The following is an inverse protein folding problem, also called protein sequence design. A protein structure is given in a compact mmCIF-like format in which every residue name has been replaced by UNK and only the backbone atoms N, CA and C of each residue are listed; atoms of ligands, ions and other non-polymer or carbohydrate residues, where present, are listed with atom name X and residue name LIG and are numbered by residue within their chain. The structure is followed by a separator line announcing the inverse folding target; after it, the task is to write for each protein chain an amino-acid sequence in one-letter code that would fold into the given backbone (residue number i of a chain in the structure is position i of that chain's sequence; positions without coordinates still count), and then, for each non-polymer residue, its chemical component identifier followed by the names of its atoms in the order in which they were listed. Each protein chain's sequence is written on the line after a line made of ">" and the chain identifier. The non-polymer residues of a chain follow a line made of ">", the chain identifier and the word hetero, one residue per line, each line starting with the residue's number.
data_IF_077633514345
#
_entry.id   IF_077633514345
#
_cell.length_a   1.000
_cell.length_b   1.000
_cell.length_c   1.000
_cell.angle_alpha   90.00
_cell.angle_beta   90.00
_cell.angle_gamma   90.00
#
_symmetry.space_group_name_H-M   'P 1'
#
loop_
_entity.id
_entity.type
_entity.pdbx_description
1 polymer ?
#
# COMPACT_ATOMS: atom_id res chain seq x y z
N UNK A 1 -3.99 -1.65 -28.78
CA UNK A 1 -2.82 -1.39 -27.81
C UNK A 1 -4.32 -0.77 -26.35
N UNK A 2 -3.95 -1.12 -25.40
CA UNK A 2 -5.13 -0.64 -24.70
C UNK A 2 -4.65 1.30 -23.92
N UNK A 3 -6.04 1.59 -24.25
CA UNK A 3 -5.40 3.42 -24.36
C UNK A 3 -5.50 3.84 -22.43
N UNK A 4 -4.59 3.19 -21.39
CA UNK A 4 -4.32 3.85 -20.26
C UNK A 4 -3.82 5.43 -20.89
N UNK A 5 -4.68 6.36 -19.14
CA UNK A 5 -3.85 7.65 -19.38
C UNK A 5 -3.66 7.44 -18.09
N UNK A 6 -4.06 6.99 -17.51
CA UNK A 6 -3.37 7.05 -15.58
C UNK A 6 -2.57 5.67 -15.45
N UNK A 7 -1.91 5.88 -14.73
CA UNK A 7 -1.10 4.33 -13.30
C UNK A 7 -1.87 5.34 -12.30
N UNK A 8 -2.60 4.25 -11.19
CA UNK A 8 -2.67 4.39 -9.79
C UNK A 8 -1.26 2.83 -9.10
N UNK A 9 -1.18 3.81 -8.48
CA UNK A 9 -0.01 2.95 -7.76
C UNK A 9 -0.50 2.92 -5.95
N UNK A 10 -0.23 1.68 -5.76
CA UNK A 10 -0.58 1.58 -3.92
C UNK A 10 0.73 1.99 -3.31
N UNK A 11 0.70 2.31 -1.92
CA UNK A 11 1.97 2.64 -1.40
C UNK A 11 2.80 1.72 -0.81
N UNK A 12 2.26 1.20 0.20
CA UNK A 12 2.91 0.01 1.01
C UNK A 12 3.13 -1.35 0.22
N UNK A 13 4.37 -2.12 0.04
CA UNK A 13 4.69 -2.94 -0.83
C UNK A 13 4.62 -2.34 -2.03
N UNK A 14 4.26 -1.64 -3.05
CA UNK A 14 4.37 -1.24 -3.72
C UNK A 14 5.40 0.18 -4.59
N UNK A 15 5.02 1.10 -3.78
CA UNK A 15 6.16 2.21 -3.51
C UNK A 15 7.03 2.39 -2.96
N UNK A 16 7.18 2.27 -1.71
CA UNK A 16 7.83 1.89 -0.24
C UNK A 16 7.58 0.57 0.29
N UNK A 17 9.12 0.33 0.75
CA UNK A 17 8.95 -0.96 1.18
C UNK A 17 8.70 -0.60 3.04
N UNK A 18 7.53 -0.94 3.20
CA UNK A 18 7.14 -0.76 4.38
C UNK A 18 7.08 -1.88 5.34
N UNK A 19 7.76 -3.39 4.78
CA UNK A 19 7.36 -4.63 5.39
C UNK A 19 8.08 -4.41 7.17
N UNK A 20 9.09 -3.59 7.18
CA UNK A 20 9.49 -2.90 8.78
C UNK A 20 8.48 -3.08 9.92
N UNK A 21 7.21 -2.33 9.26
CA UNK A 21 5.89 -2.36 9.90
C UNK A 21 5.70 -3.92 11.00
N UNK A 22 5.82 -5.23 9.89
CA UNK A 22 6.08 -6.46 10.28
C UNK A 22 6.64 -6.69 11.81
N UNK A 23 7.76 -5.92 12.19
CA UNK A 23 8.73 -6.42 12.70
C UNK A 23 8.45 -5.23 14.06
N UNK A 24 8.17 -4.31 13.25
CA UNK A 24 7.61 -3.25 14.71
C UNK A 24 6.47 -3.79 15.11
N UNK A 25 5.35 -4.36 15.29
CA UNK A 25 4.21 -5.12 15.48
C UNK A 25 4.86 -5.97 16.30
N UNK A 26 5.56 -6.54 15.73
CA UNK A 26 6.18 -8.12 16.17
C UNK A 26 7.21 -7.76 17.69
N UNK A 27 7.62 -6.89 17.91
CA UNK A 27 8.55 -6.15 19.11
C UNK A 27 7.43 -5.64 19.90
N UNK A 28 6.46 -5.11 19.38
CA UNK A 28 5.87 -4.16 20.07
C UNK A 28 5.06 -5.62 21.11
N UNK A 29 4.78 -6.14 20.27
CA UNK A 29 3.66 -7.38 21.39
C UNK A 29 4.52 -8.20 22.05
N UNK A 30 5.97 -8.40 21.46
CA UNK A 30 6.55 -9.29 22.56
C UNK A 30 7.18 -8.45 23.75
N UNK A 31 7.12 -6.61 23.55
CA UNK A 31 6.86 -5.79 24.52
C UNK A 31 6.27 -5.73 25.76
N UNK A 32 5.05 -5.75 25.16
CA UNK A 32 3.60 -5.77 26.19
C UNK A 32 3.35 -7.11 27.01
N UNK A 33 3.42 -7.99 26.20
CA UNK A 33 3.52 -9.17 26.56
C UNK A 33 4.82 -10.50 26.85
N UNK A 34 5.53 -9.99 27.30
CA UNK A 34 6.59 -10.50 27.87
C UNK A 34 6.36 -12.39 28.21
N UNK A 35 5.43 -12.45 28.91
CA UNK A 35 5.16 -13.73 29.71
C UNK A 35 3.60 -14.54 28.71
N UNK A 36 3.63 -14.17 27.98
CA UNK A 36 2.80 -14.91 26.82
C UNK A 36 3.42 -15.99 26.01
N UNK A 37 2.37 -16.86 25.79
CA UNK A 37 3.33 -17.93 25.05
C UNK A 37 4.25 -17.01 23.91
N UNK A 38 5.47 -17.89 22.82
CA UNK A 38 5.77 -17.12 21.87
C UNK A 38 4.91 -17.40 20.48
N UNK A 39 4.99 -16.50 19.95
CA UNK A 39 4.37 -16.34 18.84
C UNK A 39 5.77 -15.72 17.78
N UNK A 40 5.88 -17.01 16.64
CA UNK A 40 7.14 -16.61 15.74
C UNK A 40 6.37 -15.65 14.84
N UNK A 41 7.86 -15.00 14.38
CA UNK A 41 7.41 -13.71 13.83
C UNK A 41 6.69 -13.99 12.12
N UNK A 42 6.14 -15.26 11.67
CA UNK A 42 5.31 -15.53 10.54
C UNK A 42 4.02 -15.07 10.85
N UNK A 43 4.06 -15.43 12.25
CA UNK A 43 2.18 -15.18 12.71
C UNK A 43 2.00 -13.44 12.74
N UNK A 44 2.80 -12.68 12.91
CA UNK A 44 2.64 -11.23 12.19
C UNK A 44 2.76 -10.77 10.88
N UNK A 45 2.76 -11.74 9.59
CA UNK A 45 2.79 -11.21 8.36
C UNK A 45 1.38 -11.26 7.96
N UNK A 46 0.26 -11.28 8.35
CA UNK A 46 -1.00 -11.41 8.27
C UNK A 46 -1.58 -9.76 8.13
N UNK A 47 -1.18 -9.58 9.62
CA UNK A 47 -1.57 -8.06 10.29
C UNK A 47 -1.14 -7.00 9.09
N UNK A 48 -0.15 -7.13 7.74
CA UNK A 48 0.37 -6.19 7.72
C UNK A 48 -0.40 -5.78 6.20
N UNK A 49 -1.29 -6.68 6.21
CA UNK A 49 -2.86 -6.50 5.50
C UNK A 49 -4.26 -6.44 6.26
N UNK A 50 -4.03 -6.17 7.30
CA UNK A 50 -5.24 -5.48 8.35
C UNK A 50 -5.14 -4.24 8.65
N UNK A 51 -6.48 -4.19 8.61
CA UNK A 51 -6.31 -3.17 10.09
C UNK A 51 -6.30 -3.25 11.73
N UNK A 52 -5.75 -1.71 12.27
CA UNK A 52 -5.52 -2.21 13.69
C UNK A 52 -6.77 -2.93 14.26
N UNK A 53 -7.90 -2.71 13.88
CA UNK A 53 -9.05 -3.15 14.97
C UNK A 53 -9.09 -5.00 14.72
N UNK A 54 -9.02 -5.09 13.31
CA UNK A 54 -8.41 -6.89 12.97
C UNK A 54 -7.25 -6.97 13.44
N UNK A 55 -5.74 -6.58 13.70
CA UNK A 55 -4.60 -7.07 14.19
C UNK A 55 -4.91 -6.91 16.01
N UNK A 56 -6.10 -6.23 16.51
CA UNK A 56 -6.21 -6.24 17.83
C UNK A 56 -6.90 -7.83 18.10
N UNK A 57 -7.67 -7.67 17.11
CA UNK A 57 -8.62 -8.97 17.51
C UNK A 57 -7.82 -10.49 17.29
N UNK A 58 -6.88 -10.41 16.53
CA UNK A 58 -6.21 -11.70 15.78
C UNK A 58 -5.28 -11.74 16.59
N UNK A 59 -4.64 -11.08 17.18
CA UNK A 59 -3.27 -11.07 18.25
C UNK A 59 -3.96 -10.95 19.95
N UNK A 60 -5.38 -11.52 19.75
CA UNK A 60 -6.20 -11.59 20.73
C UNK A 60 -5.75 -10.07 21.94
N UNK A 61 -5.74 -9.04 21.28
CA UNK A 61 -5.02 -7.99 22.35
C UNK A 61 -6.66 -8.11 23.61
N UNK A 62 -6.19 -7.72 24.81
CA UNK A 62 -7.50 -7.47 25.84
C UNK A 62 -8.14 -5.74 25.37
N UNK A 63 -9.11 -5.72 25.31
CA UNK A 63 -9.83 -4.21 25.31
C UNK A 63 -9.27 -3.09 25.90
N UNK A 64 -8.71 -3.81 27.36
CA UNK A 64 -8.07 -2.61 28.07
C UNK A 64 -7.01 -2.73 27.89
N UNK A 65 -6.51 -3.10 26.97
CA UNK A 65 -4.91 -2.94 26.43
C UNK A 65 -4.91 -2.48 25.08
N UNK A 66 -6.06 -1.84 24.36
CA UNK A 66 -6.09 -2.01 22.86
C UNK A 66 -5.29 -0.35 22.90
N UNK A 67 -5.23 0.33 23.19
CA UNK A 67 -5.40 1.80 23.19
C UNK A 67 -3.33 1.91 23.62
N UNK A 68 -2.89 1.21 24.25
CA UNK A 68 -1.39 1.05 25.09
C UNK A 68 -0.77 0.09 23.55
N UNK A 69 -1.64 -0.78 23.45
CA UNK A 69 -0.73 -1.59 22.51
C UNK A 69 -0.89 -0.57 20.84
N UNK A 70 -1.63 0.22 20.64
CA UNK A 70 -1.86 0.99 19.43
C UNK A 70 -0.62 2.40 19.55
N UNK A 71 -0.82 2.46 20.75
CA UNK A 71 0.53 3.80 21.38
C UNK A 71 1.73 2.89 20.89
N UNK A 72 1.83 1.79 21.67
CA UNK A 72 3.33 1.28 21.68
C UNK A 72 3.62 0.72 20.08
N UNK A 73 2.84 0.31 19.32
CA UNK A 73 2.92 0.81 17.72
C UNK A 73 3.45 1.67 17.41
N UNK A 74 2.67 2.65 17.92
CA UNK A 74 2.66 4.05 17.02
C UNK A 74 3.82 4.67 17.17
N UNK A 75 4.37 4.35 18.57
CA UNK A 75 5.70 5.02 18.62
C UNK A 75 6.94 4.04 17.90
N UNK A 76 6.74 2.74 17.40
CA UNK A 76 7.87 2.22 17.11
C UNK A 76 7.43 2.71 15.53
N UNK A 77 5.93 2.69 14.77
CA UNK A 77 5.73 3.30 13.68
C UNK A 77 6.69 4.63 13.29
N UNK A 78 7.13 5.66 14.32
CA UNK A 78 7.70 6.80 14.37
C UNK A 78 9.07 6.85 13.99
N UNK A 79 9.41 5.26 14.77
CA UNK A 79 11.33 4.82 14.74
C UNK A 79 11.15 4.98 13.19
N UNK A 80 10.27 3.41 12.70
CA UNK A 80 10.30 2.86 11.63
C UNK A 80 10.68 3.70 10.36
N UNK A 81 9.09 4.93 10.54
CA UNK A 81 9.15 5.15 9.06
C UNK A 81 10.04 6.37 8.31
N UNK A 82 10.88 6.41 9.52
CA UNK A 82 12.57 6.78 8.93
C UNK A 82 13.44 5.95 8.29
N UNK A 83 12.82 4.99 8.48
CA UNK A 83 13.49 3.49 8.02
C UNK A 83 13.25 3.10 6.66
N UNK A 84 11.94 3.46 6.29
CA UNK A 84 11.15 3.15 5.15
C UNK A 84 11.23 3.93 3.86
N UNK A 85 11.67 3.49 2.90
CA UNK A 85 12.66 3.27 1.83
C UNK A 85 11.84 3.09 0.37
N UNK A 86 11.76 4.01 -0.55
CA UNK A 86 10.84 3.35 -1.84
C UNK A 86 12.06 2.54 -2.21
N UNK A 87 11.02 1.54 -3.35
CA UNK A 87 11.59 0.37 -3.82
C UNK A 87 12.85 1.11 -5.32
N UNK A 88 13.53 0.00 -4.99
CA UNK A 88 15.00 0.85 -5.96
C UNK A 88 14.28 0.44 -7.59
N UNK A 89 14.52 1.79 -8.26
CA UNK A 89 13.84 1.97 -9.63
C UNK A 89 12.58 2.87 -9.45
N UNK A 90 11.81 2.49 -8.57
CA UNK A 90 10.75 3.46 -8.26
C UNK A 90 10.41 5.39 -8.60
N UNK A 91 11.43 5.49 -8.53
CA UNK A 91 11.45 6.97 -8.47
C UNK A 91 11.30 7.53 -10.10
N UNK A 92 12.42 6.74 -10.38
CA UNK A 92 12.75 6.73 -12.00
C UNK A 92 11.36 6.59 -13.16
N UNK A 93 11.01 5.21 -12.49
CA UNK A 93 9.98 4.79 -13.30
C UNK A 93 8.73 5.62 -13.30
N UNK A 94 8.37 6.34 -12.57
CA UNK A 94 7.04 7.75 -11.57
C UNK A 94 7.38 8.72 -12.82
N UNK A 95 8.69 9.20 -12.43
CA UNK A 95 9.14 10.03 -13.61
C UNK A 95 9.09 9.83 -15.21
N UNK A 96 9.77 8.39 -15.35
CA UNK A 96 9.35 7.96 -16.68
C UNK A 96 7.94 8.31 -16.95
N UNK A 97 7.05 7.73 -16.57
CA UNK A 97 5.32 7.55 -16.64
C UNK A 97 5.07 8.47 -17.14
N UNK A 98 5.41 9.85 -16.02
CA UNK A 98 5.15 11.01 -16.44
C UNK A 98 5.30 11.86 -17.50
N UNK A 99 6.76 11.90 -18.31
CA UNK A 99 7.31 11.95 -19.37
C UNK A 99 6.66 11.39 -20.55
N UNK A 100 6.09 10.55 -20.47
CA UNK A 100 5.35 9.89 -21.49
C UNK A 100 3.87 9.97 -21.82
N UNK A 101 3.26 10.68 -20.93
CA UNK A 101 2.25 11.82 -21.24
C UNK A 101 1.45 10.76 -20.10
N UNK A 102 1.58 10.30 -19.26
CA UNK A 102 -0.08 9.24 -18.47
C UNK A 102 0.08 9.98 -17.07
N UNK A 103 -0.85 10.32 -16.51
CA UNK A 103 -1.05 10.57 -15.38
C UNK A 103 -0.41 9.57 -14.26
N UNK A 104 -0.42 10.28 -13.19
CA UNK A 104 0.13 9.07 -11.84
C UNK A 104 -0.70 9.12 -11.09
N UNK A 105 -1.39 8.17 -9.83
CA UNK A 105 -2.30 8.53 -9.25
C UNK A 105 -1.95 7.37 -8.03
N UNK A 106 -2.28 7.97 -6.94
CA UNK A 106 -2.35 7.11 -5.55
C UNK A 106 -3.71 6.40 -5.18
N UNK A 107 -3.54 4.83 -4.59
CA UNK A 107 -4.82 4.65 -4.14
C UNK A 107 -4.34 3.57 -2.68
N UNK A 108 -4.27 4.34 -1.90
CA UNK A 108 -3.70 4.08 -0.48
C UNK A 108 -4.49 3.54 0.70
N UNK A 109 -4.48 2.70 1.36
CA UNK A 109 -4.80 2.53 2.71
C UNK A 109 -4.82 3.11 3.64
N UNK A 110 -3.64 4.13 3.63
CA UNK A 110 -3.01 4.92 4.59
C UNK A 110 -3.99 6.13 4.89
N UNK A 111 -3.83 6.90 5.70
CA UNK A 111 -5.06 8.14 6.09
C UNK A 111 -3.93 9.13 5.57
N UNK A 112 -4.40 10.23 5.44
CA UNK A 112 -3.74 11.28 4.83
C UNK A 112 -2.75 11.99 5.14
N UNK A 113 -2.91 11.90 6.50
CA UNK A 113 -1.50 12.62 7.70
C UNK A 113 -0.23 11.04 7.53
N UNK A 114 -0.61 9.83 7.33
CA UNK A 114 0.26 8.85 7.66
C UNK A 114 0.86 8.64 5.74
N UNK A 115 0.65 9.24 4.95
CA UNK A 115 0.69 9.26 3.50
C UNK A 115 1.58 10.58 3.23
N UNK A 116 1.52 12.25 4.02
CA UNK A 116 1.86 12.35 4.14
C UNK A 116 3.46 12.67 4.72
N UNK A 117 3.37 11.82 5.84
CA UNK A 117 4.73 11.26 6.60
C UNK A 117 5.73 10.62 5.98
N UNK A 118 5.03 10.02 4.95
CA UNK A 118 6.13 9.22 4.09
C UNK A 118 7.03 10.24 2.40
N UNK A 119 6.21 11.46 2.50
CA UNK A 119 6.79 12.72 1.52
C UNK A 119 8.17 12.62 1.72
N UNK A 120 9.14 12.72 2.56
CA UNK A 120 10.43 12.88 3.05
C UNK A 120 11.50 11.89 2.55
N UNK A 121 10.26 10.84 2.37
CA UNK A 121 11.21 9.27 1.51
C UNK A 121 10.97 9.49 0.39
N UNK A 122 10.00 10.06 -0.10
CA UNK A 122 9.90 10.21 -1.75
C UNK A 122 10.33 11.85 -2.06
N UNK A 123 11.67 11.43 -3.49
CA UNK A 123 11.91 12.93 -3.55
C UNK A 123 10.74 14.29 -3.96
N UNK A 124 11.08 15.34 -3.80
CA UNK A 124 9.76 16.31 -4.63
C UNK A 124 9.31 16.08 -5.52
N UNK A 125 10.24 15.95 -6.53
CA UNK A 125 10.35 15.86 -7.88
C UNK A 125 9.18 14.18 -8.02
N UNK A 126 9.49 13.34 -7.30
CA UNK A 126 8.23 11.98 -7.50
C UNK A 126 6.59 12.58 -6.50
N UNK A 127 7.50 13.09 -5.40
CA UNK A 127 6.17 13.45 -4.97
C UNK A 127 4.96 14.27 -5.58
N UNK A 128 5.58 15.68 -6.43
CA UNK A 128 5.29 16.03 -7.13
C UNK A 128 3.93 15.50 -8.64
N UNK A 129 4.72 14.41 -9.02
CA UNK A 129 4.04 13.58 -9.43
C UNK A 129 2.59 13.22 -9.98
N UNK A 130 2.12 12.87 -8.49
CA UNK A 130 0.92 12.24 -8.56
C UNK A 130 0.16 13.43 -8.55
N UNK A 131 -0.93 13.50 -9.69
CA UNK A 131 -2.16 13.90 -10.01
C UNK A 131 -3.41 13.83 -9.50
N UNK A 132 -3.62 12.65 -8.59
CA UNK A 132 -4.84 12.39 -7.58
C UNK A 132 -4.27 11.58 -6.72
N UNK A 133 -4.64 11.71 -5.60
CA UNK A 133 -4.34 11.08 -3.92
C UNK A 133 -5.59 10.35 -3.53
N UNK A 134 -5.99 8.84 -3.88
CA UNK A 134 -6.46 8.23 -2.46
C UNK A 134 -6.43 8.07 -1.49
N UNK A 135 -6.53 8.23 -0.55
CA UNK A 135 -6.87 7.73 1.01
C UNK A 135 -7.56 7.33 1.71
N UNK A 136 -7.39 6.77 3.15
CA UNK A 136 -8.55 6.15 3.88
C UNK A 136 -9.70 7.31 4.20
N UNK A 137 -9.11 8.45 4.44
CA UNK A 137 -10.08 9.56 4.86
C UNK A 137 -11.04 9.95 3.47
N UNK A 138 -10.81 9.84 2.35
CA UNK A 138 -12.27 10.06 1.24
C UNK A 138 -12.77 9.37 0.64
N UNK A 139 -12.30 7.71 1.08
CA UNK A 139 -13.71 6.73 1.03
C UNK A 139 -13.94 6.32 2.22
N UNK A 140 -15.29 5.52 1.79
CA UNK A 140 -16.08 4.69 3.02
C UNK A 140 -15.85 3.25 3.33
N UNK A 141 -15.58 2.97 2.02
CA UNK A 141 -14.73 1.42 2.72
C UNK A 141 -12.99 1.11 1.71
N UNK A 142 -12.18 0.93 2.62
CA UNK A 142 -11.06 0.66 2.57
C UNK A 142 -11.08 -0.81 1.57
N UNK A 143 -9.70 -0.59 0.81
CA UNK A 143 -9.29 -1.83 -0.34
C UNK A 143 -10.16 -2.91 0.77
N UNK A 144 -10.10 -4.28 0.44
CA UNK A 144 -10.41 -4.70 -0.66
C UNK A 144 -11.93 -3.68 -1.68
N UNK A 145 -12.84 -3.38 -1.11
CA UNK A 145 -13.55 -2.19 -1.93
C UNK A 145 -13.12 -1.86 -2.67
N UNK A 146 -13.40 -0.97 -3.48
CA UNK A 146 -13.24 -0.31 -5.32
C UNK A 146 -13.55 0.76 -5.08
N UNK A 147 -13.25 1.46 -3.76
CA UNK A 147 -13.97 2.54 -3.56
C UNK A 147 -13.05 4.00 -3.51
N UNK A 148 -11.93 3.57 -3.26
CA UNK A 148 -10.82 4.41 -3.62
C UNK A 148 -10.09 4.89 -5.25
N UNK A 149 -10.12 3.32 -6.24
CA UNK A 149 -10.63 3.54 -7.54
C UNK A 149 -11.47 4.45 -8.20
N UNK A 150 -12.89 4.11 -7.60
CA UNK A 150 -13.93 5.15 -7.61
C UNK A 150 -13.89 6.25 -7.48
N UNK A 151 -13.42 6.64 -6.24
CA UNK A 151 -13.03 7.83 -6.20
C UNK A 151 -11.56 8.96 -6.96
N UNK A 152 -10.84 8.00 -7.61
CA UNK A 152 -10.04 8.69 -8.63
C UNK A 152 -10.89 8.73 -9.77
N UNK A 153 -11.37 7.72 -10.62
CA UNK A 153 -12.12 8.14 -11.57
C UNK A 153 -12.99 9.08 -11.23
N UNK A 154 -14.17 9.22 -10.61
CA UNK A 154 -14.72 10.17 -10.03
C UNK A 154 -14.03 11.69 -10.43
N UNK A 155 -12.54 11.84 -9.56
CA UNK A 155 -12.06 12.92 -9.43
C UNK A 155 -10.86 13.53 -10.71
N UNK A 156 -10.50 12.36 -11.67
CA UNK A 156 -10.21 12.43 -12.79
C UNK A 156 -11.11 12.73 -14.19
N UNK A 157 -12.25 12.50 -14.09
CA UNK A 157 -13.07 12.04 -15.12
C UNK A 157 -12.85 10.86 -15.76
N UNK A 158 -11.52 10.12 -15.82
CA UNK A 158 -11.33 8.67 -16.57
C UNK A 158 -12.13 8.00 -16.13
N UNK A 159 -12.54 7.25 -17.46
CA UNK A 159 -13.39 5.63 -17.12
C UNK A 159 -12.09 4.67 -16.73
N UNK A 160 -12.48 3.43 -15.71
CA UNK A 160 -12.01 2.50 -15.99
C UNK A 160 -11.19 2.14 -16.73
N UNK A 161 -11.39 1.60 -18.06
CA UNK A 161 -10.60 1.12 -18.91
C UNK A 161 -9.10 2.15 -19.59
N UNK A 162 -9.15 3.15 -18.76
CA UNK A 162 -8.15 4.15 -18.84
C UNK A 162 -7.06 4.13 -17.80
N UNK A 163 -7.70 3.72 -16.84
CA UNK A 163 -6.57 2.84 -15.52
C UNK A 163 -5.96 1.57 -15.45
N UNK A 164 -4.87 2.42 -15.25
CA UNK A 164 -4.10 0.60 -14.79
C UNK A 164 -3.77 0.65 -12.82
N UNK A 165 -4.20 -0.22 -12.22
CA UNK A 165 -3.83 -0.30 -10.85
C UNK A 165 -2.58 -0.92 -10.85
N UNK A 166 -1.76 -0.82 -9.90
CA UNK A 166 -0.29 -1.43 -9.46
C UNK A 166 -0.44 -1.58 -8.17
N UNK A 167 -0.46 -2.77 -7.60
CA UNK A 167 -0.27 -3.19 -6.10
C UNK A 167 0.20 -4.67 -5.60
N UNK A 168 0.68 -4.59 -4.55
CA UNK A 168 1.59 -5.91 -4.18
C UNK A 168 0.59 -6.70 -3.76
N UNK A 169 -0.49 -6.70 -3.01
CA UNK A 169 -1.58 -7.40 -2.29
C UNK A 169 -2.78 -8.05 -2.73
N UNK A 170 -3.09 -9.35 -2.21
CA UNK A 170 -4.70 -9.36 -2.26
C UNK A 170 -5.70 -8.47 -2.46
N UNK A 171 -5.74 -7.25 -1.30
CA UNK A 171 -6.64 -6.39 -1.49
C UNK A 171 -6.53 -5.54 -2.55
N UNK A 172 -5.32 -5.30 -2.85
CA UNK A 172 -5.24 -4.67 -4.23
C UNK A 172 -5.63 -5.28 -5.24
N UNK A 173 -5.54 -6.26 -5.80
CA UNK A 173 -6.44 -7.53 -6.77
C UNK A 173 -7.88 -7.36 -6.57
N UNK A 174 -8.46 -7.37 -5.28
CA UNK A 174 -9.83 -7.68 -5.18
C UNK A 174 -10.34 -6.12 -5.44
N UNK A 175 -9.66 -4.98 -5.19
CA UNK A 175 -10.52 -4.04 -5.15
C UNK A 175 -10.48 -3.61 -6.64
N UNK A 176 -9.22 -3.58 -7.13
CA UNK A 176 -8.93 -3.42 -8.99
C UNK A 176 -10.53 -4.34 -9.63
N UNK A 177 -10.58 -5.65 -9.07
CA UNK A 177 -11.21 -6.61 -9.97
C UNK A 177 -13.08 -5.98 -9.74
N UNK A 178 -13.07 -5.46 -8.80
CA UNK A 178 -14.53 -5.10 -7.74
C UNK A 178 -14.32 -3.66 -8.48
N UNK A 179 -13.70 -2.46 -8.98
CA UNK A 179 -13.24 -1.63 -9.80
C UNK A 179 -13.77 -1.73 -11.32
N UNK A 180 -13.09 -2.97 -11.43
CA UNK A 180 -13.34 -3.43 -12.85
C UNK A 180 -12.16 -2.58 -13.80
N UNK A 181 -11.00 -2.12 -12.89
CA UNK A 181 -9.75 -2.03 -13.57
C UNK A 181 -8.92 -2.70 -13.59
N UNK A 182 -7.58 -2.68 -15.05
CA UNK A 182 -6.72 -3.51 -14.77
C UNK A 182 -5.72 -3.84 -14.12
N UNK A 183 -5.24 -4.78 -13.58
CA UNK A 183 -4.21 -5.09 -12.34
C UNK A 183 -2.98 -5.21 -12.63
N UNK A 184 -2.11 -4.87 -12.02
CA UNK A 184 -0.46 -5.33 -12.33
C UNK A 184 -0.43 -5.29 -10.58
N UNK A 185 0.50 -6.70 -11.00
CA UNK A 185 1.36 -7.03 -9.55
C UNK A 185 2.32 -6.82 -9.72
N UNK A 186 2.84 -5.95 -8.50
CA UNK A 186 4.25 -5.40 -7.96
C UNK A 186 4.55 -6.84 -7.05
N UNK A 187 5.17 -8.03 -7.67
CA UNK A 187 6.06 -8.74 -6.88
C UNK A 187 7.22 -8.44 -6.58
N UNK A 188 7.40 -7.12 -6.68
CA UNK A 188 9.09 -6.73 -5.51
C UNK A 188 8.72 -6.29 -4.44
N UNK A 189 8.04 -6.19 -4.01
CA UNK A 189 7.08 -5.79 -2.24
C UNK A 189 6.46 -6.58 -1.99
N UNK A 190 5.57 -7.73 -2.73
CA UNK A 190 4.70 -8.67 -2.17
C UNK A 190 5.46 -9.95 -1.27
N UNK A 191 4.45 -9.94 0.38
CA UNK A 191 4.92 -10.18 0.88
C UNK A 191 4.18 -11.87 1.13
N UNK A 192 5.10 -12.62 0.94
CA UNK A 192 4.09 -14.29 0.92
C UNK A 192 4.50 -14.71 -0.05
N UNK A 193 3.93 -16.21 -0.67
CA UNK A 193 3.69 -16.67 -1.63
C UNK A 193 2.21 -16.84 -1.95
N UNK A 194 1.20 -16.17 -1.81
CA UNK A 194 0.29 -15.98 -2.61
C UNK A 194 0.07 -15.61 -3.61
N UNK A 195 -0.28 -16.62 -4.77
CA UNK A 195 -0.47 -15.84 -6.07
C UNK A 195 -1.68 -15.70 -6.42
N UNK A 196 -2.54 -14.44 -6.98
CA UNK A 196 -3.46 -13.80 -7.31
C UNK A 196 -3.50 -12.96 -9.07
N UNK A 197 -4.92 -13.19 -8.77
CA UNK A 197 -5.49 -12.63 -10.38
C UNK A 197 -4.78 -11.64 -10.82
N UNK A 198 -4.28 -10.85 -12.01
CA UNK A 198 -3.74 -10.04 -12.71
C UNK A 198 -3.29 -10.25 -13.79
N UNK A 199 -3.52 -8.98 -14.38
CA UNK A 199 -3.06 -9.09 -15.97
C UNK A 199 -1.63 -9.02 -16.57
N UNK A 200 -0.37 -8.74 -15.45
CA UNK A 200 0.31 -9.31 -15.58
C UNK A 200 1.30 -9.03 -14.20
N UNK A 201 2.71 -9.80 -13.59
CA UNK A 201 2.71 -9.75 -12.74
C UNK A 201 4.10 -9.53 -12.71
N UNK A 202 4.99 -7.83 -12.69
CA UNK A 202 6.34 -7.42 -12.70
C UNK A 202 6.84 -7.77 -11.49
N UNK A 203 8.39 -8.42 -12.03
CA UNK A 203 9.52 -8.55 -10.73
C UNK A 203 9.98 -7.25 -10.17
N UNK A 204 9.94 -6.28 -10.94
CA UNK A 204 10.72 -5.48 -10.52
C UNK A 204 9.49 -3.60 -11.57
N UNK A 205 10.44 -2.61 -10.70
CA UNK A 205 9.11 -1.29 -11.56
C UNK A 205 9.34 -1.32 -12.85
N UNK A 206 10.46 -1.24 -13.49
CA UNK A 206 11.14 -0.83 -14.81
C UNK A 206 10.06 -1.45 -15.52
N UNK A 207 9.56 -2.57 -15.42
CA UNK A 207 8.84 -3.73 -16.20
C UNK A 207 7.18 -2.95 -16.50
N UNK A 208 7.06 -2.02 -15.74
CA UNK A 208 5.57 -1.10 -16.10
C UNK A 208 6.18 -0.41 -16.99
N UNK A 209 7.00 0.20 -17.50
CA UNK A 209 6.72 0.87 -18.80
C UNK A 209 7.10 0.12 -20.35
N UNK A 210 6.57 -1.39 -20.22
CA UNK A 210 6.44 -1.83 -21.35
C UNK A 210 5.29 -2.35 -21.64
N UNK A 211 4.06 -1.57 -20.34
CA UNK A 211 2.92 -2.27 -20.29
C UNK A 211 2.02 -1.12 -21.12
N UNK A 212 2.70 0.30 -21.21
CA UNK A 212 2.70 1.27 -21.21
C UNK A 212 3.01 1.65 -23.14
#
# INVERSE_FOLDING_TARGET
>A
MRNYKMVVFDCDGTLVDSAIMIAMLYEGYRKMYPNRSFLPYEHFIPCYFQSDQENCAYLQIPKEDKERFEDICFHQLEFGMSSVKPFSGINEVLIEIRKLGYEVGIATSRSYEAFYGIREQLSKEVFDCFSCIGVQDVVHYMKPAPDVLLYIMEQTGLPKEQLLFVGDSMNDARCAKAAGVDFVWAKWGSIGTEVFPCMYAAEKPEELLFLL
#
